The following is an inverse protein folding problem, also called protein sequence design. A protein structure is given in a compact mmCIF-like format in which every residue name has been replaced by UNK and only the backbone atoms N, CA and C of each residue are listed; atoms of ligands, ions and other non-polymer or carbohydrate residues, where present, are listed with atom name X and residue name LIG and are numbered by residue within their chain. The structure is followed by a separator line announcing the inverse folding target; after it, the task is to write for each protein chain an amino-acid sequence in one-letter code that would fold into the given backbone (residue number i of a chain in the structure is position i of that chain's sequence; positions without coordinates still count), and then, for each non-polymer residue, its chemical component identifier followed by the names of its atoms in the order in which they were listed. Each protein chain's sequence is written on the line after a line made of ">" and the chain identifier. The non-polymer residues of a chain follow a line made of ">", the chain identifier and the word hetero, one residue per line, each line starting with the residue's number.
data_IF_848964451758
#
_entry.id   IF_848964451758
#
_cell.length_a   1.000
_cell.length_b   1.000
_cell.length_c   1.000
_cell.angle_alpha   90.00
_cell.angle_beta   90.00
_cell.angle_gamma   90.00
#
_symmetry.space_group_name_H-M   'P 1'
#
loop_
_entity.id
_entity.type
_entity.pdbx_description
1 polymer ?
#
# COMPACT_ATOMS: atom_id res chain seq x y z
N UNK A 1 -6.50 6.45 -6.00
CA UNK A 1 -6.48 7.44 -4.36
C UNK A 1 -6.34 6.61 -3.34
N UNK A 2 -5.93 7.68 -2.30
CA UNK A 2 -5.62 7.42 -0.88
C UNK A 2 -6.30 7.18 0.07
N UNK A 3 -6.43 6.37 0.77
CA UNK A 3 -7.53 6.29 2.23
C UNK A 3 -6.93 6.92 3.33
N UNK A 4 -6.96 8.37 3.64
CA UNK A 4 -6.27 9.05 4.59
C UNK A 4 -6.82 8.97 5.91
N UNK A 5 -7.95 8.50 6.34
CA UNK A 5 -8.61 7.95 7.49
C UNK A 5 -8.15 6.74 7.89
N UNK A 6 -7.81 5.74 7.12
CA UNK A 6 -7.00 4.63 7.23
C UNK A 6 -5.86 4.85 7.78
N UNK A 7 -4.91 5.32 7.21
CA UNK A 7 -3.56 6.09 7.22
C UNK A 7 -3.22 6.44 8.59
N UNK A 8 -4.22 7.31 9.07
CA UNK A 8 -4.27 8.01 10.62
C UNK A 8 -4.58 7.35 11.30
N UNK A 9 -5.61 6.23 11.66
CA UNK A 9 -5.71 4.77 12.00
C UNK A 9 -4.63 4.06 12.17
N UNK A 10 -4.44 3.86 11.39
CA UNK A 10 -2.61 2.96 11.83
C UNK A 10 -1.91 3.84 12.20
N UNK A 11 -2.01 5.09 11.67
CA UNK A 11 -0.77 5.93 13.14
C UNK A 11 -1.09 6.02 14.32
N UNK A 12 -2.57 6.05 14.64
CA UNK A 12 -2.95 5.80 16.00
C UNK A 12 -2.83 4.50 16.50
N UNK A 13 -2.58 3.72 15.90
CA UNK A 13 -2.59 2.01 16.46
C UNK A 13 -1.14 1.75 16.27
N UNK A 14 -0.41 2.25 15.85
CA UNK A 14 1.40 2.34 15.98
C UNK A 14 2.15 3.30 17.22
N UNK A 15 1.12 3.88 16.79
CA UNK A 15 2.08 5.38 17.85
C UNK A 15 2.78 6.28 17.18
N UNK A 16 2.50 7.40 17.31
CA UNK A 16 2.93 8.68 16.60
C UNK A 16 4.52 8.77 16.64
N UNK A 17 4.97 8.30 17.54
CA UNK A 17 6.59 8.30 17.20
C UNK A 17 7.29 7.26 16.46
N UNK A 18 6.60 6.31 16.86
CA UNK A 18 7.28 4.53 16.13
C UNK A 18 6.34 4.63 14.58
N UNK A 19 5.46 5.58 13.98
CA UNK A 19 4.89 5.26 12.90
C UNK A 19 5.61 5.70 11.79
N UNK A 20 6.36 6.54 11.48
CA UNK A 20 7.45 7.26 10.66
C UNK A 20 8.42 6.00 10.18
N UNK A 21 9.49 5.76 11.15
CA UNK A 21 10.24 4.50 11.22
C UNK A 21 9.77 3.07 10.71
N UNK A 22 8.39 2.83 11.39
CA UNK A 22 7.79 1.59 11.08
C UNK A 22 7.29 1.43 9.50
N UNK A 23 7.15 2.87 9.30
CA UNK A 23 6.53 2.76 7.63
C UNK A 23 7.37 3.08 6.37
N UNK A 24 8.11 3.43 6.67
CA UNK A 24 9.58 3.34 5.80
C UNK A 24 10.08 1.99 5.72
N UNK A 25 10.63 1.01 7.17
CA UNK A 25 10.90 -0.58 6.84
C UNK A 25 9.37 -1.24 6.38
N UNK A 26 8.26 -0.84 6.44
CA UNK A 26 7.11 -1.34 5.48
C UNK A 26 7.14 -1.37 4.10
N UNK A 27 6.92 0.30 3.84
CA UNK A 27 7.24 0.53 2.32
C UNK A 27 8.72 0.37 1.52
N UNK A 28 9.37 0.02 2.34
CA UNK A 28 10.69 -1.04 1.55
C UNK A 28 10.39 -2.22 1.24
N UNK A 29 9.86 -3.11 2.34
CA UNK A 29 9.24 -4.25 2.11
C UNK A 29 8.32 -4.33 0.73
N UNK A 30 7.41 -4.33 0.48
CA UNK A 30 6.04 -3.32 -0.17
C UNK A 30 7.17 -3.38 -1.56
N UNK A 31 7.98 -2.65 -1.67
CA UNK A 31 8.97 -2.14 -2.86
C UNK A 31 9.48 -3.46 -3.46
N UNK A 32 10.71 -3.89 -2.57
CA UNK A 32 11.10 -5.29 -2.68
C UNK A 32 10.08 -6.49 -3.67
N UNK A 33 8.91 -6.58 -2.80
CA UNK A 33 7.99 -7.88 -3.53
C UNK A 33 7.40 -7.00 -4.57
N UNK A 34 6.81 -5.44 -5.00
CA UNK A 34 6.67 -4.92 -6.07
C UNK A 34 7.42 -5.15 -7.47
N UNK A 35 8.83 -5.03 -7.20
CA UNK A 35 10.26 -5.47 -8.01
C UNK A 35 10.51 -6.81 -8.44
N UNK A 36 10.18 -7.66 -7.75
CA UNK A 36 10.51 -9.20 -7.81
C UNK A 36 9.28 -9.61 -8.54
N UNK A 37 8.53 -9.22 -9.10
CA UNK A 37 6.92 -9.49 -9.27
C UNK A 37 7.18 -10.43 -10.71
N UNK A 38 6.82 -11.59 -11.14
CA UNK A 38 6.81 -12.19 -12.29
C UNK A 38 5.91 -13.40 -12.40
N UNK A 39 5.48 -13.62 -13.45
CA UNK A 39 4.57 -14.70 -14.05
C UNK A 39 4.99 -16.11 -14.20
N UNK A 40 6.35 -16.28 -13.64
CA UNK A 40 7.14 -17.47 -13.85
C UNK A 40 6.90 -18.36 -13.32
N UNK A 41 6.12 -18.08 -11.83
CA UNK A 41 5.78 -18.89 -10.58
C UNK A 41 4.89 -18.55 -10.10
N UNK A 42 3.27 -18.94 -10.98
CA UNK A 42 2.04 -18.47 -10.92
C UNK A 42 1.79 -18.68 -8.98
N UNK A 43 2.56 -19.59 -8.05
CA UNK A 43 2.11 -19.69 -6.87
C UNK A 43 2.41 -18.93 -6.06
N UNK A 44 4.28 -18.30 -6.42
CA UNK A 44 4.37 -17.36 -5.71
C UNK A 44 3.58 -15.97 -6.25
N UNK A 45 3.53 -15.86 -7.58
CA UNK A 45 2.76 -14.68 -7.69
C UNK A 45 1.71 -14.17 -7.24
N UNK A 46 1.07 -15.37 -7.11
CA UNK A 46 -0.66 -15.12 -6.03
C UNK A 46 -0.44 -14.67 -4.81
N UNK A 47 0.79 -15.71 -3.83
CA UNK A 47 1.28 -14.99 -2.44
C UNK A 47 1.88 -13.64 -2.21
N UNK A 48 2.81 -13.06 -3.51
CA UNK A 48 3.05 -12.03 -3.36
C UNK A 48 2.04 -11.16 -3.33
N UNK A 49 1.03 -11.07 -4.72
CA UNK A 49 -0.09 -10.34 -4.87
C UNK A 49 -0.67 -10.27 -3.74
N UNK A 50 -1.11 -11.52 -2.77
CA UNK A 50 -2.15 -11.39 -1.88
C UNK A 50 -1.46 -10.59 -0.18
N UNK A 51 -0.11 -11.07 -0.43
CA UNK A 51 0.63 -9.76 0.69
C UNK A 51 0.47 -8.67 0.09
N UNK A 52 0.94 -8.14 -1.28
CA UNK A 52 0.61 -6.68 -1.77
C UNK A 52 -0.55 -6.44 -1.58
N UNK A 53 -1.85 -6.90 -1.69
CA UNK A 53 -3.24 -6.77 -1.62
C UNK A 53 -3.38 -6.31 0.15
N UNK A 54 -3.04 -6.84 0.83
CA UNK A 54 -2.84 -6.71 2.29
C UNK A 54 -2.15 -5.68 3.08
N UNK A 55 -1.07 -5.05 2.38
CA UNK A 55 -0.34 -3.96 2.42
C UNK A 55 -0.77 -3.04 1.65
N UNK A 56 -1.50 -3.21 0.58
CA UNK A 56 -2.05 -1.41 0.13
C UNK A 56 -3.06 -1.37 0.96
N UNK A 57 -4.05 -1.93 1.05
CA UNK A 57 -4.98 -1.89 2.03
C UNK A 57 -5.00 -1.17 3.03
N UNK A 58 -4.04 -1.84 4.37
CA UNK A 58 -3.43 -1.29 5.40
C UNK A 58 -2.71 0.47 5.03
N UNK A 59 -2.14 0.49 4.18
CA UNK A 59 -1.38 1.58 3.58
C UNK A 59 -2.73 3.09 2.94
N UNK A 60 -3.57 2.48 3.05
CA UNK A 60 -4.92 3.19 2.23
C UNK A 60 -4.51 3.10 0.98
N UNK A 61 -3.80 2.72 0.14
CA UNK A 61 -3.29 2.26 -1.41
C UNK A 61 -4.44 1.68 -2.33
N UNK A 62 -6.09 2.26 -2.37
CA UNK A 62 -7.17 1.47 -2.24
C UNK A 62 -7.38 1.36 -3.76
N UNK A 63 -6.45 1.95 -4.64
CA UNK A 63 -6.84 1.66 -6.12
C UNK A 63 -5.63 0.50 -6.30
N UNK A 64 -4.62 0.41 -5.69
CA UNK A 64 -3.74 -0.25 -5.43
C UNK A 64 -3.84 -1.88 -5.37
N UNK A 65 -4.41 -1.98 -4.30
CA UNK A 65 -4.94 -2.99 -3.38
C UNK A 65 -6.16 -3.55 -4.29
N UNK A 66 -7.06 -3.22 -5.02
CA UNK A 66 -8.02 -3.31 -5.57
C UNK A 66 -7.10 -4.16 -7.11
N UNK A 67 -6.16 -3.82 -7.59
CA UNK A 67 -5.56 -4.07 -8.52
C UNK A 67 -4.62 -5.73 -8.54
N UNK A 68 -4.33 -5.25 -6.91
CA UNK A 68 -3.38 -6.91 -6.28
C UNK A 68 -4.82 -7.73 -6.41
N UNK A 69 -5.97 -7.41 -5.85
CA UNK A 69 -6.67 -8.38 -5.49
C UNK A 69 -7.02 -9.03 -6.89
N UNK A 70 -7.53 -8.16 -8.10
CA UNK A 70 -8.03 -8.72 -9.39
C UNK A 70 -6.92 -9.76 -9.80
N UNK A 71 -5.66 -8.99 -9.72
CA UNK A 71 -4.76 -10.19 -10.22
C UNK A 71 -4.03 -11.39 -9.63
N UNK A 72 -4.50 -11.25 -8.27
CA UNK A 72 -4.62 -12.44 -7.86
C UNK A 72 -5.94 -13.30 -7.68
N UNK A 73 -6.61 -13.33 -8.22
CA UNK A 73 -8.22 -13.92 -8.59
C UNK A 73 -7.97 -14.51 -9.90
N UNK A 74 -7.08 -13.41 -10.83
CA UNK A 74 -6.82 -14.32 -12.30
C UNK A 74 -5.66 -14.84 -11.90
N UNK A 75 -4.75 -14.96 -11.33
CA UNK A 75 -3.70 -15.97 -10.98
C UNK A 75 -4.18 -17.17 -10.19
N UNK A 76 -4.93 -16.89 -9.51
CA UNK A 76 -5.89 -18.65 -8.62
C UNK A 76 -6.79 -19.25 -10.09
N UNK A 77 -7.14 -18.45 -11.23
CA UNK A 77 -7.86 -18.99 -11.84
C UNK A 77 -6.90 -19.30 -13.05
N UNK A 78 -6.00 -19.11 -13.53
CA UNK A 78 -5.00 -19.71 -14.47
C UNK A 78 -4.67 -18.51 -15.51
N UNK A 79 -4.88 -17.63 -15.51
CA UNK A 79 -5.28 -16.00 -16.03
C UNK A 79 -3.87 -15.68 -16.40
N UNK A 80 -2.80 -16.28 -16.35
CA UNK A 80 -1.89 -15.32 -16.24
C UNK A 80 -1.71 -14.41 -17.26
N UNK A 81 -1.69 -14.29 -18.50
CA UNK A 81 -1.78 -13.56 -19.82
C UNK A 81 -2.75 -12.36 -19.69
N UNK A 82 -3.74 -12.48 -18.81
CA UNK A 82 -4.77 -11.16 -18.26
C UNK A 82 -3.50 -10.24 -16.92
N UNK A 83 -3.03 -10.90 -16.86
CA UNK A 83 -1.71 -9.90 -15.72
C UNK A 83 -1.05 -9.28 -16.41
N UNK A 84 -0.58 -7.87 -15.84
CA UNK A 84 -0.03 -7.25 -16.50
C UNK A 84 0.63 -6.32 -15.20
N UNK A 85 1.88 -7.11 -14.92
CA UNK A 85 2.93 -6.71 -13.92
C UNK A 85 3.48 -5.12 -14.72
N UNK A 86 3.27 -4.37 -15.24
CA UNK A 86 3.79 -3.01 -15.89
C UNK A 86 2.79 -2.29 -15.25
N UNK A 87 1.79 -3.01 -15.13
CA UNK A 87 -0.02 -1.81 -14.77
C UNK A 87 0.38 -1.92 -13.06
N UNK A 88 0.29 -3.25 -12.27
CA UNK A 88 0.89 -3.40 -11.35
C UNK A 88 1.56 -2.30 -10.66
N UNK A 89 3.07 -2.09 -11.16
CA UNK A 89 4.02 -1.76 -10.81
C UNK A 89 3.52 -0.30 -10.81
N UNK A 90 3.05 0.11 -11.95
CA UNK A 90 2.83 1.92 -12.60
C UNK A 90 1.85 2.27 -11.55
N UNK A 91 0.98 1.92 -11.12
CA UNK A 91 -0.08 1.79 -10.00
C UNK A 91 0.50 2.37 -8.65
N UNK A 92 1.51 0.86 -7.84
CA UNK A 92 2.22 1.47 -7.01
C UNK A 92 3.05 2.63 -7.03
N UNK A 93 3.74 3.13 -8.07
CA UNK A 93 4.67 4.35 -8.07
C UNK A 93 3.66 5.84 -8.12
N UNK A 94 2.50 5.23 -8.70
CA UNK A 94 1.58 6.40 -8.38
C UNK A 94 1.16 6.70 -6.80
N UNK A 95 1.07 5.77 -6.41
CA UNK A 95 0.09 5.79 -5.11
C UNK A 95 1.89 5.78 -3.99
N UNK A 96 2.47 5.51 -4.41
CA UNK A 96 3.74 5.68 -3.71
C UNK A 96 4.22 7.85 -3.44
N UNK A 97 3.91 8.03 -4.59
CA UNK A 97 4.11 9.30 -4.92
C UNK A 97 3.16 10.14 -4.40
N UNK A 98 2.02 10.16 -4.63
CA UNK A 98 0.51 10.48 -3.98
C UNK A 98 0.78 10.74 -2.55
N UNK A 99 0.97 9.90 -1.69
CA UNK A 99 1.32 9.20 -0.38
C UNK A 99 2.72 10.03 -0.20
N UNK A 100 4.01 9.85 -0.24
CA UNK A 100 4.71 10.87 0.00
C UNK A 100 4.43 12.13 0.39
N UNK A 101 4.32 12.94 -1.10
CA UNK A 101 3.69 13.84 -1.37
C UNK A 101 2.80 14.90 0.11
N UNK A 102 2.04 13.88 0.17
CA UNK A 102 1.17 14.70 1.40
C UNK A 102 0.81 14.02 2.45
N UNK A 103 1.71 13.06 3.06
CA UNK A 103 1.38 12.47 4.02
C UNK A 103 1.91 13.20 5.54
N UNK A 104 3.03 14.26 4.85
CA UNK A 104 3.40 15.51 6.35
C UNK A 104 2.28 16.35 6.16
N UNK A 105 1.51 17.02 5.46
CA UNK A 105 0.75 18.03 5.81
C UNK A 105 -0.44 16.88 6.30
N UNK A 106 -1.12 15.66 5.74
CA UNK A 106 -2.02 15.18 6.32
C UNK A 106 -1.92 14.83 8.11
N UNK A 107 -0.77 14.28 8.47
CA UNK A 107 0.06 14.01 9.94
C UNK A 107 -0.66 14.92 10.47
N UNK A 108 0.07 16.34 10.12
CA UNK A 108 0.37 17.41 10.95
C UNK A 108 -1.08 18.35 11.16
N UNK A 109 -1.99 18.02 10.31
CA UNK A 109 -3.02 19.14 10.30
C UNK A 109 -4.11 18.38 11.48
N UNK A 110 -3.50 17.50 12.35
CA UNK A 110 -4.07 17.03 13.41
C UNK A 110 -3.29 17.13 14.72
N UNK A 111 -2.47 17.78 14.59
CA UNK A 111 -1.65 18.07 15.98
C UNK A 111 -1.84 19.26 16.39
N UNK A 112 -2.51 20.16 15.36
CA UNK A 112 -2.91 21.63 15.54
C UNK A 112 -4.44 21.25 16.28
N UNK A 113 -4.96 20.46 16.37
CA UNK A 113 -6.51 20.40 16.74
C UNK A 113 -6.90 19.94 18.20
N UNK A 114 -5.58 18.98 18.69
CA UNK A 114 -6.32 19.21 20.25
C UNK A 114 -5.53 19.93 21.02
N UNK A 115 -5.25 21.34 21.12
CA UNK A 115 -4.84 22.42 21.88
C UNK A 115 -5.63 23.26 22.17
N UNK A 116 -6.94 23.33 22.85
CA UNK A 116 -7.89 24.45 22.90
C UNK A 116 -9.21 23.56 23.61
N UNK A 117 -9.55 22.75 24.27
CA UNK A 117 -10.85 22.58 25.23
C UNK A 117 -10.13 22.92 26.53
N UNK A 118 -10.96 23.68 27.39
CA UNK A 118 -11.02 24.58 28.62
C UNK A 118 -11.02 23.53 30.11
#
# INVERSE_FOLDING_TARGET
>A
MIDWTRVLELREEVGQSEFAPVLELFMDEVEEIVMRLSRDDPAKLARDLHFLKGSAWNLGFAEFGALCQSSETQTLRGQLAEISIKQIISCYSRSKQLFMRDLARMVDDREGGQAGVA
#
